data_IF_051554655510
#
_entry.id   IF_051554655510
#
_cell.length_a   1.000
_cell.length_b   1.000
_cell.length_c   1.000
_cell.angle_alpha   90.00
_cell.angle_beta   90.00
_cell.angle_gamma   90.00
#
_symmetry.space_group_name_H-M   'P 1'
#
loop_
_entity.id
_entity.type
_entity.pdbx_description
1 polymer ?
#
# COMPACT_ATOMS: atom_id res chain seq x y z
N UNK A 1 24.61 1.57 -7.37
CA UNK A 1 23.26 1.82 -6.63
C UNK A 1 22.23 1.55 -6.95
N UNK A 2 21.50 1.54 -5.38
CA UNK A 2 20.34 0.37 -5.72
C UNK A 2 19.19 0.48 -6.10
N UNK A 3 18.83 1.66 -6.38
CA UNK A 3 17.81 2.85 -7.04
C UNK A 3 18.93 3.94 -7.99
N UNK A 4 18.46 4.24 -8.97
CA UNK A 4 19.25 5.37 -9.75
C UNK A 4 18.39 6.94 -9.01
N UNK A 5 18.96 8.09 -9.04
CA UNK A 5 18.48 9.34 -8.70
C UNK A 5 17.13 9.36 -8.74
N UNK A 6 16.67 9.51 -9.85
CA UNK A 6 15.48 9.30 -10.49
C UNK A 6 14.53 8.65 -9.59
N UNK A 7 14.76 7.40 -9.58
CA UNK A 7 13.61 6.44 -9.11
C UNK A 7 13.72 6.46 -7.62
N UNK A 8 14.57 6.67 -6.95
CA UNK A 8 14.48 7.45 -5.28
C UNK A 8 13.70 8.23 -5.10
N UNK A 9 14.45 9.37 -6.20
CA UNK A 9 13.20 10.74 -5.64
C UNK A 9 11.94 10.09 -5.99
N UNK A 10 11.08 9.69 -6.77
CA UNK A 10 10.12 9.31 -7.18
C UNK A 10 9.44 8.13 -5.71
N UNK A 11 10.18 7.34 -5.45
CA UNK A 11 9.65 6.58 -4.18
C UNK A 11 9.29 7.53 -3.45
N UNK A 12 10.48 8.48 -2.91
CA UNK A 12 10.57 9.54 -2.16
C UNK A 12 9.10 10.47 -2.17
N UNK A 13 8.61 10.95 -3.40
CA UNK A 13 7.82 11.17 -3.70
C UNK A 13 6.15 10.86 -2.47
N UNK A 14 6.08 9.41 -3.44
CA UNK A 14 4.93 8.04 -2.76
C UNK A 14 4.96 8.37 -1.64
N UNK A 15 6.53 7.46 -0.75
CA UNK A 15 6.15 7.79 0.36
C UNK A 15 6.05 8.93 1.54
N UNK A 16 6.35 10.02 1.03
CA UNK A 16 6.30 11.27 1.20
C UNK A 16 4.23 11.55 1.69
N UNK A 17 3.82 11.12 0.15
CA UNK A 17 2.35 11.25 -0.16
C UNK A 17 1.46 10.03 0.80
N UNK A 18 1.86 9.36 1.07
CA UNK A 18 1.37 8.02 2.06
C UNK A 18 1.67 8.39 3.61
N UNK A 19 2.95 9.62 3.94
CA UNK A 19 3.46 9.13 5.46
C UNK A 19 3.00 9.22 6.44
N UNK A 20 1.48 9.73 6.51
CA UNK A 20 0.47 9.63 7.70
C UNK A 20 -0.06 7.90 7.77
N UNK A 21 -0.23 7.55 6.05
CA UNK A 21 -0.96 6.11 6.92
C UNK A 21 0.33 5.47 7.00
N UNK A 22 1.49 5.21 6.52
CA UNK A 22 2.52 4.54 6.53
C UNK A 22 2.44 4.61 8.11
N UNK A 23 2.70 5.56 9.03
CA UNK A 23 2.74 5.99 10.63
C UNK A 23 1.59 4.58 11.21
N UNK A 24 0.68 4.78 10.08
CA UNK A 24 -0.76 4.24 11.38
C UNK A 24 -0.71 2.55 10.98
N UNK A 25 -0.27 2.14 9.61
CA UNK A 25 -0.21 0.71 9.58
C UNK A 25 0.40 -0.21 10.82
N UNK A 26 -0.72 -1.14 10.86
CA UNK A 26 -0.23 -2.03 12.01
C UNK A 26 -0.08 -3.55 11.30
N UNK A 27 -0.47 -3.96 10.51
CA UNK A 27 -0.11 -5.34 9.63
C UNK A 27 0.86 -5.32 8.65
N UNK A 28 1.35 -4.00 8.61
CA UNK A 28 2.89 -3.42 7.83
C UNK A 28 4.02 -2.48 8.41
N UNK A 29 5.11 -2.42 7.70
CA UNK A 29 6.21 -1.54 7.79
C UNK A 29 7.22 -1.53 6.98
N UNK A 30 7.29 -0.19 6.81
CA UNK A 30 8.14 0.20 5.63
C UNK A 30 9.42 0.92 5.77
N UNK A 31 10.39 -0.20 6.21
CA UNK A 31 11.78 0.27 6.49
C UNK A 31 13.03 0.48 5.81
N UNK A 32 13.64 1.16 5.77
CA UNK A 32 14.93 1.43 4.97
C UNK A 32 16.29 0.76 5.75
N UNK A 33 16.94 0.19 4.19
CA UNK A 33 18.31 -0.66 4.44
C UNK A 33 19.30 -0.25 3.85
N UNK A 34 20.29 -0.01 4.25
CA UNK A 34 21.62 0.57 3.26
C UNK A 34 21.85 -0.54 2.02
N UNK A 35 21.48 -1.77 2.36
CA UNK A 35 22.10 -3.01 1.73
C UNK A 35 21.25 -3.38 0.03
N UNK A 36 19.87 -2.79 0.70
CA UNK A 36 18.67 -3.43 -0.30
C UNK A 36 17.69 -2.17 -0.71
N UNK A 37 17.49 -1.36 0.49
CA UNK A 37 16.52 0.22 -0.18
C UNK A 37 15.40 0.08 0.50
N UNK A 38 14.11 0.37 0.21
CA UNK A 38 13.06 -0.05 0.90
C UNK A 38 12.42 -1.61 0.81
N UNK A 39 12.07 -1.80 2.17
CA UNK A 39 11.59 -2.70 1.77
C UNK A 39 9.99 -2.63 2.91
N UNK A 40 9.33 -3.02 2.44
CA UNK A 40 7.86 -3.87 2.95
C UNK A 40 7.73 -5.25 3.65
N UNK A 41 7.66 -4.90 4.85
CA UNK A 41 7.77 -6.08 6.16
C UNK A 41 5.75 -6.08 6.48
N UNK A 42 5.46 -7.59 6.27
CA UNK A 42 4.20 -8.19 6.87
C UNK A 42 4.62 -8.25 8.00
N UNK A 43 4.10 -7.61 9.22
CA UNK A 43 4.28 -8.03 10.70
C UNK A 43 3.07 -8.21 11.36
N UNK A 44 3.28 -8.55 12.70
CA UNK A 44 2.46 -8.56 13.92
C UNK A 44 3.22 -8.56 14.69
N UNK A 45 2.86 -8.16 15.93
CA UNK A 45 2.71 -7.59 17.05
C UNK A 45 2.18 -7.91 18.36
N UNK A 46 1.71 -8.69 18.26
CA UNK A 46 1.28 -9.97 19.57
C UNK A 46 0.94 -11.39 18.63
N UNK A 47 1.73 -12.08 18.75
CA UNK A 47 3.02 -12.44 19.42
C UNK A 47 3.77 -11.18 18.31
N UNK A 48 5.15 -10.91 18.65
CA UNK A 48 5.84 -10.48 17.95
C UNK A 48 6.75 -11.24 16.76
N UNK A 49 6.21 -10.91 15.46
CA UNK A 49 6.96 -11.42 14.38
C UNK A 49 7.29 -10.91 13.06
N UNK A 50 8.16 -11.15 12.06
CA UNK A 50 8.14 -10.50 10.78
C UNK A 50 7.88 -12.06 9.96
N UNK A 51 6.31 -11.63 8.86
CA UNK A 51 6.18 -13.00 8.31
C UNK A 51 7.11 -12.93 7.06
N UNK A 52 6.69 -11.90 6.07
CA UNK A 52 7.16 -11.47 4.75
C UNK A 52 7.60 -10.30 4.98
N UNK A 53 8.83 -9.86 3.63
CA UNK A 53 9.38 -8.88 3.11
C UNK A 53 9.72 -9.13 1.60
N UNK A 54 9.19 -7.50 0.85
CA UNK A 54 9.23 -7.45 0.05
C UNK A 54 10.25 -6.15 0.00
N UNK A 55 10.60 -6.51 -1.13
CA UNK A 55 11.50 -5.01 -1.96
C UNK A 55 10.84 -4.52 -2.22
N UNK A 56 11.24 -3.07 -2.20
CA UNK A 56 9.94 -2.08 -2.98
C UNK A 56 10.97 -1.77 -4.22
N UNK A 57 11.38 -2.21 -5.38
CA UNK A 57 11.62 -2.08 -6.39
C UNK A 57 11.46 -0.70 -7.27
N UNK A 58 10.08 0.24 -7.11
CA UNK A 58 9.71 1.50 -7.71
C UNK A 58 8.60 1.73 -7.28
N UNK A 59 8.65 3.53 -7.57
CA UNK A 59 7.37 4.11 -7.13
C UNK A 59 5.90 3.62 -6.72
N UNK A 60 5.89 3.04 -8.75
CA UNK A 60 4.57 2.20 -8.28
C UNK A 60 3.95 1.33 -7.73
N UNK A 61 5.61 0.33 -7.61
CA UNK A 61 5.19 -0.58 -6.49
C UNK A 61 5.20 -0.10 -4.90
N UNK A 62 5.33 0.94 -4.44
CA UNK A 62 5.41 1.48 -3.26
C UNK A 62 3.30 1.85 -2.96
N UNK A 63 3.06 2.37 -4.03
CA UNK A 63 2.04 2.95 -4.02
C UNK A 63 0.58 2.00 -4.09
N UNK A 64 1.49 0.81 -4.91
CA UNK A 64 0.37 -0.21 -4.80
C UNK A 64 0.24 -0.77 -3.42
N UNK A 65 1.17 -0.88 -2.72
CA UNK A 65 1.58 -1.77 -1.35
C UNK A 65 0.62 -0.36 -0.73
N UNK A 66 0.46 0.97 -0.51
CA UNK A 66 0.12 1.82 0.71
C UNK A 66 -1.53 1.60 -0.03
N UNK A 67 -1.80 1.01 -1.59
CA UNK A 67 -3.41 1.36 -1.93
C UNK A 67 -4.06 0.09 -1.64
N UNK A 68 -3.53 -1.10 -1.85
CA UNK A 68 -3.77 -2.61 -1.13
C UNK A 68 -4.23 -2.24 0.03
N UNK A 69 -2.84 -1.92 1.20
CA UNK A 69 -3.20 -1.77 2.54
C UNK A 69 -4.48 -1.35 2.93
N UNK A 70 -4.88 0.14 2.62
CA UNK A 70 -5.98 0.91 3.11
C UNK A 70 -7.28 -0.38 2.59
N UNK A 71 -6.92 -0.89 1.42
CA UNK A 71 -8.29 -1.61 0.66
C UNK A 71 -8.58 -3.24 2.09
N UNK A 72 -7.58 -3.44 2.67
CA UNK A 72 -7.72 -4.70 3.56
C UNK A 72 -8.02 -3.89 4.79
N UNK A 73 -7.38 -2.62 5.14
CA UNK A 73 -8.12 -1.89 6.35
C UNK A 73 -9.38 -1.86 6.38
N UNK A 74 -9.90 -1.58 5.05
CA UNK A 74 -11.45 -1.59 4.60
C UNK A 74 -12.06 -2.86 4.91
N UNK A 75 -11.41 -4.08 4.92
CA UNK A 75 -12.15 -5.12 4.61
C UNK A 75 -11.86 -5.64 6.37
N UNK A 76 -11.13 -5.38 6.98
CA UNK A 76 -10.97 -5.73 8.15
C UNK A 76 -11.82 -4.93 9.06
N UNK A 77 -12.24 -3.68 8.72
CA UNK A 77 -13.33 -3.00 9.35
C UNK A 77 -14.70 -3.40 9.69
N UNK A 78 -15.11 -4.30 8.02
CA UNK A 78 -16.23 -5.13 7.98
C UNK A 78 -16.56 -6.53 8.74
N UNK A 79 -15.34 -7.47 8.99
CA UNK A 79 -15.06 -8.31 9.90
C UNK A 79 -15.78 -9.44 8.56
N UNK A 80 -15.96 -9.34 7.64
CA UNK A 80 -17.10 -10.04 6.90
C UNK A 80 -16.29 -11.09 5.56
N UNK A 81 -14.82 -11.32 6.15
CA UNK A 81 -13.89 -12.17 5.45
C UNK A 81 -14.06 -11.78 4.34
N UNK A 82 -14.46 -10.81 3.44
CA UNK A 82 -14.18 -9.78 2.33
C UNK A 82 -13.23 -9.86 1.99
N UNK A 83 -12.64 -10.37 0.76
CA UNK A 83 -11.63 -9.22 -0.04
C UNK A 83 -11.58 -9.13 -1.48
N UNK A 84 -11.36 -8.77 -2.42
CA UNK A 84 -11.31 -8.14 -3.58
C UNK A 84 -12.39 -8.72 -4.34
N UNK A 85 -12.69 -10.22 -4.39
CA UNK A 85 -13.21 -10.84 -5.32
C UNK A 85 -14.73 -10.68 -4.70
N UNK A 86 -15.09 -10.84 -3.23
CA UNK A 86 -15.81 -10.56 -2.77
C UNK A 86 -16.31 -9.32 -2.29
N UNK A 87 -16.11 -7.69 -2.59
CA UNK A 87 -16.17 -6.67 -2.18
C UNK A 87 -17.67 -6.36 -2.90
N UNK A 88 -17.82 -5.84 -1.40
CA UNK A 88 -19.80 -5.60 -1.65
C UNK A 88 -19.29 -3.94 -2.23
N UNK A 89 -20.88 -3.18 -2.58
CA UNK A 89 -20.80 -2.02 -2.99
C UNK A 89 -20.36 -0.54 -1.82
N UNK A 90 -20.50 -1.04 -0.57
CA UNK A 90 -20.53 0.15 0.12
C UNK A 90 -18.96 -0.34 0.75
N UNK A 91 -18.00 -1.53 1.03
CA UNK A 91 -16.67 -1.45 0.73
C UNK A 91 -15.73 -0.52 0.16
N UNK A 92 -16.65 -1.61 -1.63
CA UNK A 92 -15.73 -0.30 -2.72
C UNK A 92 -16.17 1.02 -2.65
N UNK A 93 -17.42 1.71 -2.28
CA UNK A 93 -17.67 3.07 -1.87
C UNK A 93 -16.60 3.91 -0.99
N UNK A 94 -15.72 3.03 0.20
CA UNK A 94 -15.52 3.00 1.25
C UNK A 94 -13.85 3.56 0.43
N UNK A 95 -13.27 2.16 -0.21
CA UNK A 95 -12.21 2.21 -0.44
C UNK A 95 -11.53 3.63 -1.85
N UNK A 96 -12.44 3.47 -2.45
CA UNK A 96 -12.22 4.21 -3.66
C UNK A 96 -12.37 5.60 -2.70
N UNK A 97 -13.23 6.39 -1.60
CA UNK A 97 -13.06 6.95 -0.69
C UNK A 97 -12.06 7.59 0.25
N UNK A 98 -11.45 6.40 0.45
CA UNK A 98 -10.11 6.61 0.85
C UNK A 98 -8.63 6.57 0.27
N UNK A 99 -8.93 6.14 -0.97
CA UNK A 99 -8.18 6.53 -1.65
C UNK A 99 -7.56 7.39 -2.73
N UNK A 100 -8.96 8.64 -2.68
CA UNK A 100 -8.89 10.06 -3.48
C UNK A 100 -7.92 10.77 -3.09
N UNK A 101 -7.96 11.06 -1.44
CA UNK A 101 -6.52 11.58 -1.10
C UNK A 101 -5.57 11.77 -2.35
N UNK A 102 -4.96 10.33 -2.01
CA UNK A 102 -3.30 9.79 -2.33
C UNK A 102 -3.67 10.25 -3.67
N UNK A 103 -4.22 9.31 -4.70
CA UNK A 103 -4.42 9.77 -6.27
C UNK A 103 -4.91 11.06 -6.55
N UNK A 104 -5.48 11.86 -5.92
CA UNK A 104 -5.18 13.19 -6.10
C UNK A 104 -4.40 14.24 -6.64
N UNK A 105 -3.12 13.71 -5.58
CA UNK A 105 -1.58 14.03 -5.63
C UNK A 105 -0.81 13.53 -6.27
N UNK A 106 -1.08 12.04 -7.21
CA UNK A 106 -0.77 11.44 -7.26
C UNK A 106 -1.73 10.61 -8.74
N UNK A 107 -2.09 11.56 -9.61
CA UNK A 107 -2.47 10.77 -10.89
C UNK A 107 -2.14 10.16 -11.61
N UNK A 108 -0.88 9.79 -11.54
CA UNK A 108 -0.20 9.15 -12.45
C UNK A 108 -0.02 7.73 -12.19
N UNK A 109 -0.36 7.12 -11.09
CA UNK A 109 -0.86 5.93 -10.55
C UNK A 109 -2.11 5.23 -10.15
N UNK A 110 -3.13 6.47 -10.68
CA UNK A 110 -4.59 6.04 -10.71
C UNK A 110 -4.69 4.81 -11.41
N UNK A 111 -4.06 4.30 -12.24
CA UNK A 111 -4.44 3.15 -13.08
C UNK A 111 -4.29 2.00 -11.99
N UNK A 112 -3.54 2.18 -10.77
CA UNK A 112 -3.30 1.10 -10.22
C UNK A 112 -4.62 0.63 -8.91
N UNK A 113 -5.66 1.55 -8.97
CA UNK A 113 -6.64 1.48 -8.34
C UNK A 113 -7.66 0.58 -9.41
N UNK A 114 -7.48 0.57 -10.82
CA UNK A 114 -8.05 -0.37 -11.80
C UNK A 114 -7.71 -1.56 -11.44
N UNK A 115 -6.31 -1.78 -11.29
CA UNK A 115 -5.54 -3.00 -11.37
C UNK A 115 -6.08 -3.74 -10.14
N UNK A 116 -6.11 -3.29 -8.91
CA UNK A 116 -6.47 -3.62 -7.67
C UNK A 116 -8.06 -4.32 -7.62
N UNK A 117 -8.70 -3.21 -8.42
CA UNK A 117 -9.95 -3.62 -8.48
C UNK A 117 -10.53 -4.40 -9.77
N UNK A 118 -9.86 -4.95 -10.64
CA UNK A 118 -9.64 -6.01 -11.32
C UNK A 118 -9.47 -7.06 -11.07
N UNK A 119 -8.77 -6.99 -9.74
CA UNK A 119 -9.08 -9.04 -9.25
C UNK A 119 -10.07 -9.32 -8.74
N UNK A 120 -11.69 -8.74 -9.22
CA UNK A 120 -12.63 -8.64 -9.06
C UNK A 120 -12.88 -10.42 -10.07
N UNK A 121 -13.58 -11.02 -9.89
CA UNK A 121 -13.93 -12.41 -10.83
C UNK A 121 -14.93 -11.88 -11.38
#
# INVERSE_FOLDING_TARGET
>A
MLYTEKEKNEIERVRKVFEKHIQQMTAYDLVWSDKVGYVWLAISIDPVYIDTGNWIESAAGLCYECLNDIALDVFGMTGNDHDFEDADPLELAEIKRRWKPYIDQLPEYAYLCDELLSRRK
#
